data_IF_200124832896
#
_entry.id   IF_200124832896
#
_cell.length_a   1.000
_cell.length_b   1.000
_cell.length_c   1.000
_cell.angle_alpha   90.00
_cell.angle_beta   90.00
_cell.angle_gamma   90.00
#
_symmetry.space_group_name_H-M   'P 1'
#
loop_
_entity.id
_entity.type
_entity.pdbx_description
1 polymer ?
#
# COMPACT_ATOMS: atom_id res chain seq x y z
N UNK A 1 9.03 -4.15 17.09
CA UNK A 1 7.79 -4.84 17.21
C UNK A 1 6.72 -5.19 16.99
N UNK A 2 5.91 -4.00 15.55
CA UNK A 2 4.77 -4.23 15.04
C UNK A 2 4.80 -5.18 13.74
N UNK A 3 6.18 -5.74 13.07
CA UNK A 3 6.27 -6.05 12.48
C UNK A 3 5.86 -7.94 12.17
N UNK A 4 6.31 -8.39 13.04
CA UNK A 4 6.16 -9.75 13.96
C UNK A 4 5.18 -10.19 14.87
N UNK A 5 4.29 -9.11 14.93
CA UNK A 5 2.60 -9.29 15.35
C UNK A 5 1.66 -9.86 14.05
N UNK A 6 2.17 -9.23 12.80
CA UNK A 6 1.13 -9.20 12.39
C UNK A 6 1.31 -10.70 11.06
N UNK A 7 2.62 -10.95 11.37
CA UNK A 7 3.06 -12.32 11.01
C UNK A 7 2.44 -13.64 11.92
N UNK A 8 2.52 -13.16 13.33
CA UNK A 8 1.80 -14.21 14.52
C UNK A 8 0.00 -13.89 14.20
N UNK A 9 -0.38 -13.44 13.02
CA UNK A 9 -2.32 -13.31 13.06
C UNK A 9 -2.93 -12.72 13.95
N UNK A 10 -2.03 -12.11 14.72
CA UNK A 10 -2.61 -11.72 16.38
C UNK A 10 -3.38 -10.01 16.02
N UNK A 11 -2.93 -9.37 14.76
CA UNK A 11 -3.30 -8.33 14.37
C UNK A 11 -3.82 -8.81 12.84
N UNK A 12 -5.38 -8.75 12.68
CA UNK A 12 -6.16 -9.33 11.30
C UNK A 12 -5.57 -8.26 10.51
N UNK A 13 -5.08 -8.69 9.29
CA UNK A 13 -4.82 -7.59 8.25
C UNK A 13 -5.92 -6.94 7.66
N UNK A 14 -7.12 -7.73 8.05
CA UNK A 14 -8.44 -6.83 7.67
C UNK A 14 -8.74 -5.53 8.49
N UNK A 15 -8.09 -5.25 9.66
CA UNK A 15 -7.98 -3.90 10.45
C UNK A 15 -6.74 -3.08 9.81
N UNK A 16 -5.75 -3.69 9.32
CA UNK A 16 -4.50 -2.43 8.84
C UNK A 16 -4.69 -1.53 7.98
N UNK A 17 -5.76 -3.05 6.81
CA UNK A 17 -5.96 -2.19 5.44
C UNK A 17 -6.90 -1.90 5.27
N UNK A 18 -7.49 -0.40 5.54
CA UNK A 18 -8.71 -0.02 5.41
C UNK A 18 -8.88 0.29 3.47
N UNK A 19 -9.89 -0.94 3.18
CA UNK A 19 -9.94 -0.78 1.87
C UNK A 19 -10.96 0.82 1.17
N UNK A 20 -10.78 1.13 -0.28
CA UNK A 20 -11.05 2.63 -0.87
C UNK A 20 -12.82 2.95 -0.51
N UNK A 21 -13.32 1.56 -0.36
CA UNK A 21 -14.84 1.85 0.33
C UNK A 21 -15.13 2.42 1.96
N UNK A 22 -14.11 1.69 2.69
CA UNK A 22 -14.20 1.93 4.09
C UNK A 22 -13.92 3.78 4.37
N UNK A 23 -12.67 3.69 3.46
CA UNK A 23 -12.31 5.53 3.19
C UNK A 23 -13.46 6.06 2.94
N UNK A 24 -14.28 5.68 2.02
CA UNK A 24 -15.24 6.56 1.24
C UNK A 24 -16.21 6.77 3.03
N UNK A 25 -15.98 5.99 3.55
CA UNK A 25 -17.20 5.72 4.07
C UNK A 25 -17.19 6.72 5.72
N UNK A 26 -15.64 6.46 5.90
CA UNK A 26 -15.19 7.89 6.69
C UNK A 26 -15.69 8.82 6.66
N UNK A 27 -15.96 9.94 5.53
CA UNK A 27 -16.41 11.29 5.05
C UNK A 27 -17.64 11.42 6.16
N UNK A 28 -18.39 10.62 5.86
CA UNK A 28 -19.87 10.77 6.27
C UNK A 28 -20.51 11.94 5.29
N UNK A 29 -22.26 11.75 5.73
CA UNK A 29 -23.09 12.24 4.64
C UNK A 29 -23.13 13.55 4.55
N UNK A 30 -22.51 14.22 5.59
CA UNK A 30 -22.50 15.70 5.80
C UNK A 30 -20.84 16.18 5.42
N UNK A 31 -20.82 17.33 4.82
CA UNK A 31 -19.68 18.28 4.47
C UNK A 31 -19.13 18.69 6.16
N UNK A 32 -17.94 18.52 6.53
CA UNK A 32 -17.55 19.11 7.73
C UNK A 32 -15.87 18.98 7.06
N UNK A 33 -15.97 20.83 6.97
CA UNK A 33 -14.52 20.93 6.11
C UNK A 33 -13.29 20.96 6.86
N UNK A 34 -13.37 20.42 8.38
CA UNK A 34 -12.36 20.10 9.38
C UNK A 34 -12.04 18.99 9.07
N UNK A 35 -12.96 18.25 9.27
CA UNK A 35 -13.42 16.65 9.34
C UNK A 35 -12.19 16.24 7.77
N UNK A 36 -12.60 16.99 6.40
CA UNK A 36 -12.29 16.73 5.26
C UNK A 36 -10.67 17.15 5.26
N UNK A 37 -10.64 18.08 5.46
CA UNK A 37 -8.79 18.20 5.62
C UNK A 37 -8.13 17.47 6.15
N UNK A 38 -8.64 16.95 7.80
CA UNK A 38 -7.95 15.91 8.54
C UNK A 38 -7.65 14.58 7.68
N UNK A 39 -8.76 14.37 7.48
CA UNK A 39 -8.46 12.91 6.77
C UNK A 39 -7.80 12.79 5.35
N UNK A 40 -7.97 14.14 4.77
CA UNK A 40 -7.45 14.05 3.34
C UNK A 40 -5.76 14.78 4.02
N UNK A 41 -5.52 15.08 4.82
CA UNK A 41 -4.37 15.10 4.94
C UNK A 41 -3.47 13.70 5.82
N UNK A 42 -4.69 12.87 6.15
CA UNK A 42 -3.71 11.35 7.07
C UNK A 42 -3.61 10.71 6.02
N UNK A 43 -4.41 10.60 4.91
CA UNK A 43 -4.56 9.89 3.47
C UNK A 43 -3.51 10.16 2.95
N UNK A 44 -2.93 11.32 2.74
CA UNK A 44 -1.79 11.50 1.98
C UNK A 44 -0.21 11.45 2.34
N UNK A 45 -0.31 11.43 3.93
CA UNK A 45 1.07 11.61 4.28
C UNK A 45 1.06 9.76 4.58
N UNK A 46 -0.31 9.23 4.56
CA UNK A 46 0.19 7.09 4.65
C UNK A 46 0.13 6.63 3.32
N UNK A 47 -0.26 7.56 2.05
CA UNK A 47 0.11 7.60 0.73
C UNK A 47 1.64 7.59 0.78
N UNK A 48 2.22 9.15 0.68
CA UNK A 48 3.52 9.03 1.33
C UNK A 48 4.39 8.58 1.42
N UNK A 49 3.91 7.60 3.21
CA UNK A 49 4.69 7.01 3.57
C UNK A 49 4.58 5.66 3.01
N UNK A 50 3.74 5.15 2.17
CA UNK A 50 3.58 3.51 1.35
C UNK A 50 4.31 3.84 0.05
N UNK A 51 4.48 4.80 -1.15
CA UNK A 51 5.29 5.42 -1.63
C UNK A 51 7.07 5.38 -1.00
N UNK A 52 7.49 5.23 -0.27
CA UNK A 52 8.47 5.19 0.52
C UNK A 52 9.40 4.01 0.66
N UNK A 53 7.96 3.06 0.56
CA UNK A 53 8.42 1.38 0.51
C UNK A 53 8.94 1.04 -0.62
N UNK A 54 10.16 -0.15 -0.14
CA UNK A 54 10.94 -0.80 -0.86
C UNK A 54 9.87 -1.62 -1.53
N UNK A 55 8.64 -1.19 -2.15
CA UNK A 55 7.72 -2.29 -3.09
C UNK A 55 8.27 -2.16 -4.54
N UNK A 56 8.59 -3.36 -5.53
CA UNK A 56 8.79 -2.95 -6.76
C UNK A 56 7.76 -2.39 -7.70
N UNK A 57 7.27 -1.67 -8.50
CA UNK A 57 6.36 -0.51 -8.71
C UNK A 57 6.23 0.38 -8.44
N UNK A 58 6.42 0.75 -7.42
CA UNK A 58 5.96 1.97 -6.75
C UNK A 58 7.22 2.87 -6.67
N UNK A 59 7.62 4.09 -6.37
CA UNK A 59 8.20 4.98 -6.47
C UNK A 59 9.73 4.51 -5.61
N UNK A 60 9.12 4.28 -4.22
CA UNK A 60 10.57 3.89 -2.95
C UNK A 60 11.08 2.49 -3.72
N UNK A 61 10.59 1.21 -4.67
CA UNK A 61 10.87 0.54 -5.71
C UNK A 61 11.97 1.27 -6.39
N UNK A 62 12.10 1.51 -7.10
CA UNK A 62 12.79 2.63 -7.65
C UNK A 62 13.99 2.89 -7.33
N UNK A 63 14.09 4.17 -6.18
CA UNK A 63 14.72 4.81 -5.10
C UNK A 63 15.72 3.31 -4.82
N UNK A 64 15.42 2.24 -4.20
CA UNK A 64 16.12 1.25 -3.81
C UNK A 64 17.02 0.36 -4.38
N UNK A 65 16.30 0.24 -5.97
CA UNK A 65 17.29 0.08 -7.15
C UNK A 65 18.73 0.59 -7.28
N UNK A 66 18.20 2.46 -7.52
CA UNK A 66 18.85 2.91 -7.38
C UNK A 66 20.19 3.16 -6.40
N UNK A 67 19.48 2.93 -5.23
CA UNK A 67 20.72 2.68 -4.05
C UNK A 67 21.65 1.63 -4.23
N UNK A 68 20.90 0.82 -4.68
CA UNK A 68 21.86 -0.59 -4.98
C UNK A 68 23.10 -0.89 -5.90
N UNK A 69 22.43 0.38 -7.36
CA UNK A 69 23.04 0.45 -8.51
C UNK A 69 24.39 1.11 -7.88
N UNK A 70 24.37 2.42 -7.12
CA UNK A 70 25.23 3.09 -6.24
C UNK A 70 26.09 2.56 -5.53
N UNK A 71 25.62 2.06 -4.70
CA UNK A 71 26.62 0.78 -3.82
C UNK A 71 27.49 -0.58 -4.51
N UNK A 72 26.99 -0.97 -5.42
CA UNK A 72 27.33 -1.77 -6.54
C UNK A 72 28.49 -0.95 -7.61
N UNK A 73 28.15 -0.01 -7.83
CA UNK A 73 29.02 1.25 -8.85
C UNK A 73 28.69 0.30 -10.21
N UNK A 74 27.86 -0.64 -10.49
CA UNK A 74 27.56 -1.20 -12.03
C UNK A 74 25.88 -1.06 -11.66
N UNK A 75 25.11 -0.76 -13.09
CA UNK A 75 23.67 -0.90 -13.56
C UNK A 75 23.02 -2.53 -13.21
N UNK A 76 22.16 -2.36 -12.40
CA UNK A 76 21.55 -3.70 -12.54
C UNK A 76 20.70 -4.03 -13.95
N UNK A 77 20.90 -5.46 -14.39
CA UNK A 77 20.21 -5.76 -15.55
C UNK A 77 18.73 -5.85 -16.05
N UNK A 78 18.59 -5.12 -17.27
CA UNK A 78 17.77 -4.78 -17.01
C UNK A 78 16.16 -6.17 -17.24
N UNK A 79 17.06 -7.38 -17.49
CA UNK A 79 16.06 -8.12 -17.21
C UNK A 79 15.58 -8.69 -15.81
N UNK A 80 16.38 -8.16 -14.64
CA UNK A 80 16.24 -8.40 -13.52
C UNK A 80 15.17 -7.40 -12.91
N UNK A 81 15.17 -6.02 -13.42
CA UNK A 81 14.46 -4.76 -13.31
C UNK A 81 12.95 -4.98 -13.88
N UNK A 82 12.73 -5.94 -15.13
CA UNK A 82 11.35 -6.24 -15.72
C UNK A 82 11.15 -7.16 -14.77
N UNK A 83 12.12 -8.26 -14.53
CA UNK A 83 11.56 -9.05 -13.23
C UNK A 83 10.70 -8.69 -12.18
N UNK A 84 11.70 -8.05 -11.07
CA UNK A 84 10.73 -7.54 -10.33
C UNK A 84 9.81 -6.28 -10.27
N UNK A 85 10.24 -5.69 -11.52
CA UNK A 85 8.86 -4.88 -11.76
C UNK A 85 7.29 -5.62 -11.49
N UNK A 86 7.76 -6.81 -12.86
CA UNK A 86 6.28 -7.36 -13.15
C UNK A 86 5.94 -8.19 -12.08
N UNK A 87 7.01 -8.88 -11.06
CA UNK A 87 6.68 -9.41 -10.06
C UNK A 87 5.61 -8.10 -8.54
N UNK A 88 6.10 -7.38 -8.52
CA UNK A 88 5.71 -5.91 -8.06
C UNK A 88 4.41 -5.93 -8.48
N UNK A 89 4.13 -5.59 -9.87
CA UNK A 89 3.17 -5.30 -10.20
C UNK A 89 1.87 -6.66 -10.09
N UNK A 90 2.23 -7.51 -10.44
CA UNK A 90 0.81 -8.93 -9.61
C UNK A 90 1.04 -9.01 -8.19
N UNK A 91 2.05 -8.67 -7.42
CA UNK A 91 1.78 -8.35 -5.66
C UNK A 91 0.72 -7.43 -5.21
N UNK A 92 0.91 -6.05 -5.91
CA UNK A 92 0.50 -5.35 -6.07
C UNK A 92 -1.42 -5.74 -6.39
N UNK A 93 -1.71 -5.86 -7.61
CA UNK A 93 -3.04 -6.35 -8.21
C UNK A 93 -3.44 -7.31 -7.52
N UNK A 94 -2.58 -8.59 -6.78
CA UNK A 94 -3.13 -9.22 -5.83
C UNK A 94 -3.70 -9.01 -4.82
N UNK A 95 -2.90 -7.79 -4.32
CA UNK A 95 -3.32 -6.82 -3.06
C UNK A 95 -4.36 -6.37 -3.00
N UNK A 96 -4.75 -5.51 -4.20
CA UNK A 96 -5.77 -4.69 -4.80
C UNK A 96 -7.09 -5.29 -4.97
N UNK A 97 -6.78 -6.59 -5.35
CA UNK A 97 -7.95 -8.12 -5.64
C UNK A 97 -8.63 -8.20 -3.90
N UNK A 98 -7.56 -8.69 -3.11
CA UNK A 98 -7.84 -8.89 -2.05
C UNK A 98 -8.66 -7.59 -0.91
N UNK A 99 -8.15 -6.67 -0.83
CA UNK A 99 -8.82 -5.87 -0.14
C UNK A 99 -10.25 -5.44 -0.76
N UNK A 100 -10.09 -4.97 -2.27
CA UNK A 100 -11.49 -4.96 -2.28
C UNK A 100 -12.60 -6.34 -2.59
N UNK A 101 -12.16 -7.22 -2.19
CA UNK A 101 -12.88 -8.50 -1.96
C UNK A 101 -13.12 -7.94 -0.71
N UNK A 102 -12.50 -7.84 0.11
CA UNK A 102 -12.76 -7.77 1.88
C UNK A 102 -13.61 -7.40 1.84
N UNK A 103 -13.64 -5.85 1.17
CA UNK A 103 -14.59 -4.83 1.42
C UNK A 103 -16.01 -5.13 1.22
N UNK A 104 -16.12 -5.61 -0.31
CA UNK A 104 -17.56 -5.96 -1.02
C UNK A 104 -17.80 -7.10 0.10
N UNK A 105 -17.18 -7.95 0.18
CA UNK A 105 -18.16 -9.22 1.47
C UNK A 105 -18.49 -8.92 2.45
N UNK A 106 -17.38 -7.38 2.89
CA UNK A 106 -18.10 -7.20 4.53
C UNK A 106 -19.09 -6.15 4.53
N UNK A 107 -19.65 -5.96 2.66
CA UNK A 107 -20.67 -4.69 2.70
C UNK A 107 -21.86 -5.53 2.53
N UNK A 108 -21.91 -6.86 1.81
CA UNK A 108 -22.83 -7.92 1.41
C UNK A 108 -23.10 -9.00 2.65
N UNK A 109 -22.01 -8.76 3.53
CA UNK A 109 -22.51 -9.80 5.03
C UNK A 109 -23.03 -8.81 5.86
N UNK A 110 -23.41 -7.71 5.82
CA UNK A 110 -23.57 -6.55 6.32
C UNK A 110 -25.22 -6.40 5.97
#
# INVERSE_FOLDING_TARGET
KGLGKIAKGELRADKAISGPVRIATMFGSEVNWVKFWTLVGLLSMALALMNFLPIPALDGGHVLFLLVEMIQGKPLSDKFLEKAQIAGFFILLALMVFVFGNDIMKIISK
#
